data_IF_323396523914
#
_entry.id   IF_323396523914
#
_cell.length_a   1.000
_cell.length_b   1.000
_cell.length_c   1.000
_cell.angle_alpha   90.00
_cell.angle_beta   90.00
_cell.angle_gamma   90.00
#
_symmetry.space_group_name_H-M   'P 1'
#
loop_
_entity.id
_entity.type
_entity.pdbx_description
1 polymer ?
#
# COMPACT_ATOMS: atom_id res chain seq x y z
N UNK A 1 1.77 27.23 13.75
CA UNK A 1 2.43 25.79 14.15
C UNK A 1 1.34 24.75 14.47
N UNK A 2 0.58 24.88 15.36
CA UNK A 2 -1.02 23.38 15.26
C UNK A 2 -1.50 23.33 13.99
N UNK A 3 -1.38 23.67 12.70
CA UNK A 3 -2.28 23.70 11.75
C UNK A 3 -1.45 22.84 10.91
N UNK A 4 -0.06 23.00 10.70
CA UNK A 4 0.92 21.88 10.41
C UNK A 4 0.57 20.54 11.03
N UNK A 5 0.96 20.62 12.36
CA UNK A 5 1.15 19.40 12.97
C UNK A 5 -0.39 18.79 13.02
N UNK A 6 -1.58 19.35 12.63
CA UNK A 6 -2.88 18.80 12.15
C UNK A 6 -2.24 18.32 10.97
N UNK A 7 -2.23 18.44 9.77
CA UNK A 7 -1.60 17.85 8.27
C UNK A 7 -1.23 16.97 8.85
N UNK A 8 0.41 16.92 9.35
CA UNK A 8 0.56 15.81 9.42
C UNK A 8 0.27 14.58 10.59
N UNK A 9 -1.12 15.03 11.04
CA UNK A 9 -1.66 13.93 11.81
C UNK A 9 -2.88 13.03 10.65
N UNK A 10 -3.58 14.41 9.87
CA UNK A 10 -4.32 13.39 8.86
C UNK A 10 -3.67 12.61 7.82
N UNK A 11 -2.34 13.40 7.32
CA UNK A 11 -1.76 12.52 6.25
C UNK A 11 -1.05 10.79 7.24
N UNK A 12 -0.95 10.86 8.41
CA UNK A 12 -0.80 9.86 8.65
C UNK A 12 -2.15 9.07 8.99
N UNK A 13 -2.85 9.17 9.57
CA UNK A 13 -3.93 8.38 9.55
C UNK A 13 -4.36 8.50 8.29
N UNK A 14 -4.28 8.86 6.72
CA UNK A 14 -4.64 8.79 5.23
C UNK A 14 -4.04 7.78 5.07
N UNK A 15 -2.76 7.52 5.60
CA UNK A 15 -1.65 6.44 5.24
C UNK A 15 -1.78 5.52 5.68
N UNK A 16 -2.25 5.09 7.04
CA UNK A 16 -2.63 4.57 7.68
C UNK A 16 -3.91 3.55 7.71
N UNK A 17 -5.06 4.41 6.89
CA UNK A 17 -5.94 3.95 6.49
C UNK A 17 -5.79 3.27 5.08
N UNK A 18 -4.91 3.77 3.88
CA UNK A 18 -5.23 3.04 2.37
C UNK A 18 -4.15 2.00 2.77
N UNK A 19 -3.59 1.84 4.14
CA UNK A 19 -2.30 0.10 4.51
C UNK A 19 -3.05 -0.64 4.93
N UNK A 20 -4.41 -0.16 5.64
CA UNK A 20 -5.10 -1.20 6.00
C UNK A 20 -6.18 -1.87 4.90
N UNK A 21 -6.78 -1.18 4.39
CA UNK A 21 -7.67 -1.19 2.78
C UNK A 21 -6.68 -2.12 2.16
N UNK A 22 -5.51 -1.72 1.42
CA UNK A 22 -4.46 -2.83 1.10
C UNK A 22 -4.39 -4.07 1.49
N UNK A 23 -4.23 -4.10 2.72
CA UNK A 23 -3.89 -5.41 3.63
C UNK A 23 -5.08 -5.83 3.66
N UNK A 24 -6.51 -5.58 3.76
CA UNK A 24 -7.66 -6.08 3.44
C UNK A 24 -7.92 -6.67 2.31
N UNK A 25 -7.76 -5.83 1.40
CA UNK A 25 -8.19 -6.80 -0.07
C UNK A 25 -7.70 -7.92 -0.55
N UNK A 26 -6.13 -7.60 0.24
CA UNK A 26 -5.28 -8.58 0.15
C UNK A 26 -5.98 -10.11 0.28
N UNK A 27 -5.88 -10.09 1.78
CA UNK A 27 -6.69 -10.55 2.49
C UNK A 27 -8.63 -11.86 1.82
N UNK A 28 -8.76 -10.59 1.44
CA UNK A 28 -10.57 -11.10 0.81
C UNK A 28 -9.92 -11.51 -0.47
N UNK A 29 -9.26 -10.99 -1.30
CA UNK A 29 -8.67 -11.92 -2.47
C UNK A 29 -8.02 -13.23 -2.51
N UNK A 30 -7.44 -13.64 -1.21
CA UNK A 30 -6.60 -14.79 -0.91
C UNK A 30 -7.83 -15.88 -1.09
N UNK A 31 -8.99 -15.27 -0.31
CA UNK A 31 -9.88 -16.29 0.37
C UNK A 31 -10.98 -16.40 -0.57
N UNK A 32 -11.26 -15.59 -1.93
CA UNK A 32 -11.62 -15.75 -2.78
C UNK A 32 -11.07 -16.37 -3.76
N UNK A 33 -10.19 -16.44 -3.99
CA UNK A 33 -8.90 -17.61 -4.95
C UNK A 33 -9.38 -18.71 -4.54
N UNK A 34 -9.27 -18.88 -2.73
CA UNK A 34 -9.13 -20.42 -2.43
C UNK A 34 -10.48 -20.66 -2.50
N UNK A 35 -11.94 -19.95 -2.40
CA UNK A 35 -13.09 -20.75 -2.85
C UNK A 35 -13.47 -21.02 -4.43
N UNK A 36 -12.94 -19.97 -5.04
CA UNK A 36 -13.27 -20.42 -6.61
C UNK A 36 -12.37 -21.70 -6.98
N UNK A 37 -11.00 -21.68 -6.28
CA UNK A 37 -10.09 -23.01 -6.47
C UNK A 37 -10.86 -24.57 -6.11
N UNK A 38 -11.75 -24.23 -5.12
CA UNK A 38 -12.68 -25.28 -4.69
C UNK A 38 -14.16 -25.59 -5.20
N UNK A 39 -14.64 -24.67 -6.12
CA UNK A 39 -16.08 -25.23 -6.90
C UNK A 39 -15.46 -25.04 -8.18
N UNK A 40 -14.23 -25.21 -9.21
CA UNK A 40 -13.71 -25.64 -10.01
C UNK A 40 -13.21 -27.01 -9.70
N UNK A 41 -14.32 -28.18 -10.01
CA UNK A 41 -13.70 -29.29 -10.20
C UNK A 41 -11.94 -30.22 -10.57
N UNK A 42 -11.13 -30.07 -9.21
CA UNK A 42 -10.14 -31.18 -9.23
C UNK A 42 -8.83 -30.52 -9.41
N UNK A 43 -8.64 -28.86 -9.70
CA UNK A 43 -7.46 -28.52 -9.39
C UNK A 43 -7.12 -27.24 -8.29
N UNK A 44 -6.97 -27.88 -7.31
CA UNK A 44 -6.01 -26.88 -5.98
C UNK A 44 -4.90 -26.77 -6.29
N UNK A 45 -4.63 -27.07 -7.69
CA UNK A 45 -3.18 -27.38 -8.58
C UNK A 45 -2.53 -25.24 -8.97
N UNK A 46 -3.53 -24.86 -9.45
CA UNK A 46 -3.48 -23.34 -9.35
C UNK A 46 -3.24 -22.32 -7.64
N UNK A 47 -4.35 -22.64 -6.55
CA UNK A 47 -4.25 -22.40 -6.05
C UNK A 47 -2.54 -23.04 -4.77
N UNK A 48 -2.38 -24.29 -5.23
CA UNK A 48 -1.07 -24.47 -4.97
C UNK A 48 0.18 -23.87 -5.84
N UNK A 49 0.11 -23.59 -6.57
CA UNK A 49 0.79 -22.79 -7.65
C UNK A 49 1.30 -21.18 -7.00
N UNK A 50 -0.30 -20.89 -6.87
CA UNK A 50 -0.04 -19.67 -6.08
C UNK A 50 1.17 -19.39 -4.70
N UNK A 51 0.44 -20.76 -3.96
CA UNK A 51 1.30 -20.41 -2.48
C UNK A 51 2.72 -21.15 -2.77
N UNK A 52 2.94 -21.83 -3.77
CA UNK A 52 4.49 -22.00 -4.47
C UNK A 52 5.46 -21.44 -4.75
N UNK A 53 4.42 -20.61 -5.97
CA UNK A 53 4.64 -19.22 -6.30
C UNK A 53 4.44 -17.88 -6.08
N UNK A 54 4.70 -17.94 -4.42
CA UNK A 54 4.08 -16.54 -4.20
C UNK A 54 4.70 -15.16 -4.82
N UNK A 55 5.72 -15.26 -4.96
CA UNK A 55 6.48 -13.83 -5.20
C UNK A 55 6.15 -13.60 -6.40
N UNK A 56 5.98 -14.65 -7.96
CA UNK A 56 5.57 -14.32 -8.86
C UNK A 56 4.14 -14.24 -8.98
N UNK A 57 3.46 -14.57 -8.43
CA UNK A 57 1.84 -14.14 -8.40
C UNK A 57 1.67 -13.10 -7.61
N UNK A 58 2.24 -12.46 -6.49
CA UNK A 58 2.41 -10.65 -6.09
C UNK A 58 2.50 -10.32 -6.85
N UNK A 59 3.57 -10.62 -8.19
CA UNK A 59 4.01 -9.56 -9.23
C UNK A 59 2.88 -9.16 -9.94
N UNK A 60 1.70 -10.44 -10.24
CA UNK A 60 0.84 -10.51 -11.35
C UNK A 60 -0.16 -9.51 -10.29
N UNK A 61 -0.29 -9.28 -9.40
CA UNK A 61 -2.04 -8.55 -8.74
C UNK A 61 -1.63 -7.01 -8.83
N UNK A 62 -2.34 -6.64 -9.22
CA UNK A 62 -2.00 -4.80 -9.54
C UNK A 62 -2.17 -4.18 -8.40
N UNK A 63 -2.42 -4.45 -7.59
CA UNK A 63 -2.80 -4.02 -5.79
C UNK A 63 -1.22 -3.68 -5.52
N UNK A 64 -0.55 -4.62 -6.10
CA UNK A 64 1.17 -4.19 -5.73
C UNK A 64 1.91 -4.01 -6.65
N UNK A 65 1.74 -2.80 -8.24
CA UNK A 65 2.17 -2.77 -9.05
C UNK A 65 2.00 -1.40 -9.03
N UNK A 66 3.00 -0.42 -8.72
CA UNK A 66 3.51 0.77 -9.21
C UNK A 66 3.21 0.57 -10.99
N UNK A 67 3.38 1.69 -11.46
CA UNK A 67 3.14 1.42 -13.17
C UNK A 67 4.59 0.92 -14.48
N UNK A 68 5.40 1.43 -13.23
CA UNK A 68 6.91 1.76 -13.99
C UNK A 68 7.80 0.79 -13.07
N UNK A 69 9.11 0.50 -13.64
CA UNK A 69 9.63 -0.44 -12.82
C UNK A 69 9.90 0.48 -11.52
N UNK A 70 10.95 -0.82 -10.60
CA UNK A 70 11.38 0.15 -9.59
C UNK A 70 12.24 1.15 -9.43
N UNK A 71 13.29 1.12 -10.57
CA UNK A 71 14.23 2.27 -10.88
C UNK A 71 13.51 3.49 -11.55
N UNK A 72 12.34 3.22 -12.62
CA UNK A 72 11.99 4.35 -13.15
C UNK A 72 10.82 5.19 -12.26
N UNK A 73 10.08 4.56 -10.90
CA UNK A 73 9.46 4.92 -10.27
C UNK A 73 10.18 5.26 -8.95
N UNK A 74 10.90 5.24 -8.91
CA UNK A 74 12.47 5.51 -7.57
C UNK A 74 12.67 6.88 -8.10
N UNK A 75 12.85 7.23 -9.35
CA UNK A 75 13.52 8.04 -10.16
C UNK A 75 12.43 9.37 -10.37
N UNK A 76 11.10 9.04 -10.60
CA UNK A 76 10.08 9.88 -10.59
C UNK A 76 9.83 10.14 -9.51
N UNK A 77 9.34 9.71 -8.59
CA UNK A 77 9.30 9.70 -7.09
C UNK A 77 10.43 10.55 -6.18
N UNK A 78 11.40 10.17 -6.86
CA UNK A 78 12.85 11.44 -6.25
C UNK A 78 12.57 13.01 -7.22
N UNK A 79 12.59 12.77 -8.12
CA UNK A 79 12.20 14.07 -9.23
C UNK A 79 10.89 14.47 -7.86
N UNK A 80 9.97 14.02 -7.89
CA UNK A 80 8.70 14.86 -7.23
C UNK A 80 9.24 15.29 -5.98
N UNK A 81 9.58 14.61 -5.11
CA UNK A 81 9.87 15.16 -3.99
C UNK A 81 10.74 16.40 -4.11
N UNK A 82 12.34 16.17 -4.80
CA UNK A 82 12.88 17.09 -4.91
C UNK A 82 12.09 18.87 -5.78
N UNK A 83 11.02 18.74 -7.07
CA UNK A 83 10.75 19.31 -7.70
C UNK A 83 9.26 20.24 -5.95
N UNK A 84 8.88 19.03 -4.98
CA UNK A 84 8.17 19.55 -4.04
C UNK A 84 9.04 20.31 -3.05
N UNK A 85 10.38 19.71 -2.74
CA UNK A 85 10.85 20.68 -1.88
C UNK A 85 11.27 22.08 -2.22
N UNK A 86 12.01 22.30 -3.98
CA UNK A 86 12.01 23.46 -4.00
C UNK A 86 10.75 24.27 -4.73
N UNK A 87 9.91 23.95 -4.83
CA UNK A 87 8.07 24.29 -4.47
C UNK A 87 8.04 24.88 -3.30
N UNK A 88 7.95 24.04 -2.21
CA UNK A 88 7.97 24.73 -0.88
C UNK A 88 9.05 25.74 -0.25
N UNK A 89 10.27 25.78 -0.74
CA UNK A 89 11.08 26.65 -0.74
C UNK A 89 10.65 28.22 -1.24
N UNK A 90 10.31 28.07 -2.52
CA UNK A 90 10.42 28.89 -3.19
C UNK A 90 8.69 29.50 -2.60
N UNK A 91 7.66 29.15 -2.26
CA UNK A 91 6.42 29.31 -1.93
C UNK A 91 6.57 30.20 -0.35
N UNK A 92 7.42 29.53 0.61
CA UNK A 92 8.14 30.31 1.73
C UNK A 92 8.69 31.39 1.44
N UNK A 93 9.60 31.21 0.63
CA UNK A 93 10.54 32.78 0.47
C UNK A 93 10.30 34.10 -0.48
N UNK A 94 9.33 33.68 -1.28
CA UNK A 94 9.07 34.25 -2.67
C UNK A 94 7.33 34.40 -2.65
N UNK A 95 6.66 34.18 -1.27
CA UNK A 95 5.11 33.95 -1.34
C UNK A 95 4.57 35.42 -1.97
N UNK A 96 5.11 36.68 -1.97
CA UNK A 96 4.24 37.68 -2.06
C UNK A 96 4.63 38.08 -3.74
N UNK A 97 5.59 37.41 -4.27
CA UNK A 97 5.64 37.24 -5.81
C UNK A 97 4.87 36.02 -6.53
N UNK A 98 4.42 34.93 -6.40
CA UNK A 98 4.20 34.33 -7.00
C UNK A 98 2.38 33.69 -6.25
N UNK A 99 2.19 34.39 -5.55
CA UNK A 99 0.56 34.15 -4.77
C UNK A 99 0.15 35.52 -4.80
N UNK A 100 -0.92 35.78 -4.94
CA UNK A 100 -2.30 36.94 -5.40
C UNK A 100 -2.83 37.21 -3.63
N UNK A 101 -3.18 36.13 -2.86
CA UNK A 101 -3.26 36.05 -2.00
C UNK A 101 -2.87 35.09 -0.86
N UNK A 102 -2.39 35.04 0.48
CA UNK A 102 -2.30 34.70 1.62
C UNK A 102 -2.76 33.38 1.67
N UNK A 103 -4.49 32.63 1.29
CA UNK A 103 -4.76 31.55 1.11
C UNK A 103 -4.43 30.46 -0.04
N UNK A 104 -3.76 31.32 -1.21
CA UNK A 104 -3.66 30.12 -2.06
C UNK A 104 -2.16 29.97 -2.36
N UNK A 105 -1.25 30.73 -1.18
CA UNK A 105 0.38 30.19 -0.59
C UNK A 105 0.09 29.32 -0.20
N UNK A 106 -0.67 29.42 1.24
CA UNK A 106 -1.10 28.26 2.19
C UNK A 106 -1.33 26.94 1.35
N UNK A 107 -2.60 27.06 0.44
CA UNK A 107 -2.92 25.65 0.38
C UNK A 107 -1.54 25.20 -0.98
N UNK A 108 -1.04 25.74 -1.81
CA UNK A 108 0.28 25.35 -2.25
C UNK A 108 1.43 24.63 -1.14
N UNK A 109 1.74 25.53 -0.16
CA UNK A 109 2.63 24.78 1.30
C UNK A 109 2.13 23.37 1.60
N UNK A 110 0.88 23.56 1.85
CA UNK A 110 0.10 22.24 2.36
C UNK A 110 0.21 21.27 1.24
N UNK A 111 -0.17 21.45 -0.02
CA UNK A 111 -0.27 20.30 -1.09
C UNK A 111 1.55 19.67 -0.64
N UNK A 112 2.21 20.54 -1.16
CA UNK A 112 3.48 20.47 -1.45
C UNK A 112 4.06 19.58 -0.24
N UNK A 113 3.91 19.78 0.86
CA UNK A 113 4.57 19.24 2.60
C UNK A 113 3.81 17.44 2.05
N UNK A 114 2.25 17.75 1.58
CA UNK A 114 1.45 16.38 1.66
C UNK A 114 2.20 15.63 0.83
N UNK A 115 2.92 15.65 -0.54
CA UNK A 115 3.62 15.58 -1.43
C UNK A 115 5.01 14.58 -1.19
N UNK A 116 5.48 15.57 0.09
CA UNK A 116 6.71 15.62 0.33
C UNK A 116 6.59 14.44 1.93
N UNK A 117 5.82 14.29 2.73
CA UNK A 117 5.46 13.39 3.57
C UNK A 117 4.79 11.88 2.95
N UNK A 118 3.89 11.74 1.64
CA UNK A 118 3.25 10.84 1.46
C UNK A 118 4.24 10.05 0.75
N UNK A 119 5.16 10.51 0.20
CA UNK A 119 5.98 9.67 -0.64
C UNK A 119 6.74 8.47 0.17
N UNK A 120 7.96 9.25 0.83
CA UNK A 120 8.12 8.12 1.81
C UNK A 120 7.60 7.53 2.51
N UNK A 121 6.62 7.76 3.26
CA UNK A 121 5.65 6.92 4.19
C UNK A 121 4.76 5.56 2.93
N UNK A 122 4.43 5.90 1.53
CA UNK A 122 4.42 5.18 0.88
C UNK A 122 4.91 3.89 0.88
N UNK A 123 6.46 4.17 0.70
CA UNK A 123 7.59 2.94 0.82
C UNK A 123 7.73 2.76 1.60
N UNK A 124 7.69 3.25 2.86
CA UNK A 124 7.53 2.51 4.46
C UNK A 124 6.52 0.93 4.43
N UNK A 125 5.65 2.16 4.02
CA UNK A 125 4.36 1.12 4.11
C UNK A 125 3.87 -0.02 2.97
N UNK A 126 4.80 0.41 2.08
CA UNK A 126 4.42 -0.61 0.78
C UNK A 126 5.66 -2.02 1.30
N UNK A 127 6.71 -1.36 1.75
CA UNK A 127 7.70 -2.59 2.56
C UNK A 127 6.77 -3.36 3.34
N UNK A 128 6.02 -2.58 4.46
CA UNK A 128 5.54 -3.07 5.65
C UNK A 128 4.22 -4.41 5.06
N UNK A 129 3.81 -4.05 3.92
CA UNK A 129 2.75 -4.51 3.59
C UNK A 129 2.82 -5.82 2.75
N UNK A 130 4.33 -5.47 2.34
CA UNK A 130 4.90 -6.67 1.50
C UNK A 130 5.61 -7.99 2.38
N UNK A 131 5.83 -7.48 3.42
CA UNK A 131 6.07 -8.56 4.82
C UNK A 131 5.19 -9.04 5.09
N UNK A 132 3.94 -8.41 5.19
CA UNK A 132 2.82 -8.99 5.88
C UNK A 132 2.72 -10.06 4.66
N UNK A 133 2.16 -9.73 3.73
CA UNK A 133 1.63 -10.53 2.59
C UNK A 133 2.81 -11.80 2.77
N UNK A 134 3.98 -11.63 2.54
CA UNK A 134 4.44 -13.12 2.61
C UNK A 134 3.98 -13.70 3.94
N UNK A 135 4.40 -13.17 4.96
CA UNK A 135 4.09 -13.80 6.20
C UNK A 135 2.98 -14.57 6.07
N UNK A 136 1.58 -14.02 5.62
CA UNK A 136 0.17 -14.89 5.35
C UNK A 136 0.50 -15.90 4.17
N UNK A 137 1.35 -15.63 2.94
CA UNK A 137 1.58 -16.49 2.20
C UNK A 137 1.90 -17.65 2.77
N UNK A 138 3.18 -17.47 3.73
CA UNK A 138 4.21 -18.76 4.66
C UNK A 138 2.96 -19.36 5.49
N UNK A 139 2.26 -18.58 6.20
CA UNK A 139 1.33 -19.74 7.06
C UNK A 139 0.76 -20.53 6.42
N UNK A 140 0.01 -19.51 5.01
CA UNK A 140 -1.11 -21.16 4.18
C UNK A 140 -0.07 -21.98 3.25
N UNK A 141 1.32 -21.85 3.39
CA UNK A 141 1.91 -22.52 2.71
C UNK A 141 2.14 -23.38 4.01
N UNK A 142 2.55 -23.57 5.24
CA UNK A 142 2.25 -24.42 6.50
C UNK A 142 1.29 -25.16 6.41
N UNK A 143 0.20 -24.59 6.52
CA UNK A 143 -1.40 -24.88 6.33
C UNK A 143 -1.77 -25.96 5.40
N UNK A 144 -1.07 -25.78 3.86
CA UNK A 144 -1.00 -27.02 3.22
C UNK A 144 -0.06 -27.85 3.25
N UNK A 145 0.86 -27.80 3.66
CA UNK A 145 1.45 -28.62 3.45
C UNK A 145 1.31 -30.01 5.27
N UNK A 146 0.74 -29.27 5.77
CA UNK A 146 -0.07 -29.81 6.86
C UNK A 146 -1.18 -30.41 6.98
N UNK A 147 -2.03 -30.18 5.86
CA UNK A 147 -3.40 -30.74 5.10
C UNK A 147 -4.55 -29.96 5.98
N UNK A 148 -4.30 -28.67 6.33
CA UNK A 148 -5.15 -27.93 7.28
C UNK A 148 -5.39 -27.06 7.30
N UNK A 149 -5.59 -26.50 5.31
CA UNK A 149 -6.06 -25.08 4.70
C UNK A 149 -7.54 -24.73 5.01
N UNK A 150 -8.39 -26.26 5.20
CA UNK A 150 -9.58 -25.66 5.33
C UNK A 150 -10.14 -24.79 6.57
N UNK A 151 -9.53 -25.48 7.83
CA UNK A 151 -9.38 -25.00 8.85
C UNK A 151 -8.66 -23.55 9.00
N UNK A 152 -7.55 -23.37 8.19
CA UNK A 152 -7.37 -22.02 8.45
C UNK A 152 -7.90 -20.96 7.83
N UNK A 153 -8.18 -21.41 6.84
CA UNK A 153 -9.34 -20.17 5.85
C UNK A 153 -10.74 -19.93 6.64
N UNK A 154 -11.10 -21.45 7.52
CA UNK A 154 -12.41 -21.09 8.37
C UNK A 154 -12.04 -20.49 9.77
N UNK A 155 -10.68 -20.16 10.16
CA UNK A 155 -10.07 -19.53 11.31
C UNK A 155 -9.82 -17.53 10.61
N UNK A 156 -9.25 -17.79 9.97
CA UNK A 156 -8.68 -16.68 9.02
C UNK A 156 -10.11 -15.79 8.95
N UNK A 157 -11.18 -16.31 8.46
CA UNK A 157 -11.96 -15.70 7.93
C UNK A 157 -13.02 -15.22 8.72
N UNK A 158 -13.26 -15.52 9.95
CA UNK A 158 -13.72 -15.05 11.36
C UNK A 158 -12.81 -14.14 11.83
N UNK A 159 -11.99 -13.69 11.53
CA UNK A 159 -10.38 -12.95 12.23
C UNK A 159 -10.51 -11.86 10.89
N UNK A 160 -10.53 -11.61 9.81
CA UNK A 160 -10.43 -10.59 8.64
C UNK A 160 -11.45 -10.25 8.10
N UNK A 161 -12.82 -10.42 8.20
CA UNK A 161 -13.59 -10.15 7.87
C UNK A 161 -14.38 -9.39 9.15
N UNK A 162 -13.75 -9.82 10.62
CA UNK A 162 -14.67 -8.89 11.63
C UNK A 162 -13.68 -7.48 12.07
N UNK A 163 -12.24 -7.63 11.44
CA UNK A 163 -11.49 -6.56 11.96
C UNK A 163 -11.86 -5.51 10.95
#
# INVERSE_FOLDING_TARGET
MTNLVLIGVLVGALCAYLVNMRKMNFRVKLIEEYESSRQEDGSLDYFCWIVRNGDKWIRSISIVKKPFSRHVNLAIETAALIYACVGLINAFSESSRYFKTYSESAAVIVFLGAVIAFIPCEWVLSGRIEKEIRRVLGEVKDALDRGRLDRYFAEARKTWIKS
#
